data_IF_556442507456
#
_entry.id   IF_556442507456
#
_cell.length_a   1.000
_cell.length_b   1.000
_cell.length_c   1.000
_cell.angle_alpha   90.00
_cell.angle_beta   90.00
_cell.angle_gamma   90.00
#
_symmetry.space_group_name_H-M   'P 1'
#
loop_
_entity.id
_entity.type
_entity.pdbx_description
1 polymer ?
#
# COMPACT_ATOMS: atom_id res chain seq x y z
N UNK A 1 30.43 1.27 0.85
CA UNK A 1 28.94 1.82 1.64
C UNK A 1 28.02 0.13 1.45
N UNK A 2 27.56 -0.13 2.72
CA UNK A 2 26.90 -1.17 2.76
C UNK A 2 25.44 -0.79 2.52
N UNK A 3 25.03 -1.25 1.12
CA UNK A 3 23.49 -1.29 1.17
C UNK A 3 22.23 -1.78 2.50
N UNK A 4 23.16 -1.79 3.29
CA UNK A 4 21.86 -2.10 4.61
C UNK A 4 20.12 -1.80 5.02
N UNK A 5 19.73 -1.47 3.89
CA UNK A 5 18.14 -1.03 3.92
C UNK A 5 17.52 -1.14 2.84
N UNK A 6 16.61 -2.16 2.52
CA UNK A 6 15.71 -2.54 1.64
C UNK A 6 16.39 -3.74 0.84
N UNK A 7 16.80 -4.74 1.47
CA UNK A 7 17.14 -6.03 0.52
C UNK A 7 16.38 -6.83 -0.35
N UNK A 8 15.14 -6.78 -0.17
CA UNK A 8 14.18 -7.61 -0.43
C UNK A 8 13.87 -6.76 -2.04
N UNK A 9 13.33 -5.40 -2.20
CA UNK A 9 13.30 -5.30 -3.47
C UNK A 9 14.43 -5.49 -4.24
N UNK A 10 15.89 -5.31 -3.76
CA UNK A 10 16.91 -5.44 -4.54
C UNK A 10 17.04 -7.23 -4.69
N UNK A 11 16.67 -7.69 -3.60
CA UNK A 11 17.02 -9.18 -4.35
C UNK A 11 15.76 -9.95 -5.16
N UNK A 12 14.42 -8.66 -5.28
CA UNK A 12 14.01 -9.41 -6.51
C UNK A 12 14.25 -8.91 -7.67
N UNK A 13 14.97 -8.13 -7.69
CA UNK A 13 15.29 -7.46 -8.88
C UNK A 13 16.80 -8.93 -9.87
N UNK A 14 17.38 -8.76 -8.79
CA UNK A 14 18.40 -10.03 -8.75
C UNK A 14 18.37 -11.24 -9.04
N UNK A 15 17.28 -11.75 -8.21
CA UNK A 15 16.28 -13.14 -8.55
C UNK A 15 15.42 -12.64 -10.22
N UNK A 16 15.56 -11.78 -10.72
CA UNK A 16 15.08 -11.81 -12.14
C UNK A 16 13.56 -11.55 -11.89
N UNK A 17 12.76 -11.44 -11.18
CA UNK A 17 11.15 -11.35 -11.08
C UNK A 17 10.55 -9.77 -11.27
N UNK A 18 9.71 -9.62 -12.40
CA UNK A 18 8.73 -9.02 -13.13
C UNK A 18 8.16 -7.69 -11.85
N UNK A 19 7.82 -8.46 -10.52
CA UNK A 19 6.78 -7.30 -9.30
C UNK A 19 7.33 -8.36 -8.58
N UNK A 20 6.74 -7.30 -7.35
CA UNK A 20 6.78 -7.46 -5.72
C UNK A 20 6.12 -6.73 -5.33
N UNK A 21 5.14 -7.60 -4.34
CA UNK A 21 3.53 -7.31 -3.65
C UNK A 21 4.29 -7.76 -2.12
N UNK A 22 3.38 -5.93 -1.65
CA UNK A 22 3.36 -5.47 -0.17
C UNK A 22 2.23 -5.28 0.50
N UNK A 23 2.63 -6.46 1.18
CA UNK A 23 1.67 -6.61 2.10
C UNK A 23 0.93 -5.54 3.11
N UNK A 24 -0.27 -4.33 3.75
CA UNK A 24 -0.21 -4.08 4.88
C UNK A 24 -0.33 -5.07 6.27
N UNK A 25 0.21 -4.76 7.11
CA UNK A 25 0.19 -5.18 8.52
C UNK A 25 0.12 -4.38 9.58
N UNK A 26 -0.36 -4.03 10.08
CA UNK A 26 -0.71 -3.12 11.91
C UNK A 26 -0.42 -3.99 13.21
N UNK A 27 -0.62 -5.25 13.35
CA UNK A 27 -0.84 -5.70 14.56
C UNK A 27 -0.22 -7.26 14.49
N UNK A 28 0.04 -7.78 12.83
CA UNK A 28 1.56 -8.88 12.99
C UNK A 28 2.42 -8.90 13.29
N UNK A 29 3.11 -9.79 13.79
CA UNK A 29 4.29 -10.09 14.74
C UNK A 29 5.25 -9.98 13.56
N UNK A 30 4.43 -10.71 12.18
CA UNK A 30 5.73 -10.80 10.70
C UNK A 30 5.09 -9.50 10.27
N UNK A 31 6.17 -9.02 9.02
CA UNK A 31 6.28 -7.88 8.74
C UNK A 31 5.16 -6.56 8.78
N UNK A 32 5.40 -5.97 9.61
CA UNK A 32 4.65 -4.75 10.27
C UNK A 32 5.22 -3.58 9.13
N UNK A 33 4.46 -3.82 8.22
CA UNK A 33 4.48 -2.65 7.09
C UNK A 33 2.84 -1.99 7.46
N UNK A 34 3.71 -0.81 8.18
CA UNK A 34 2.00 0.08 8.30
C UNK A 34 1.37 0.86 7.05
N UNK A 35 2.43 0.87 6.51
CA UNK A 35 2.17 1.67 4.94
C UNK A 35 3.18 1.60 4.05
N UNK A 36 2.39 0.59 3.21
CA UNK A 36 3.38 -0.29 1.77
C UNK A 36 3.57 1.34 1.03
N UNK A 37 3.13 2.03 0.67
CA UNK A 37 3.34 3.33 -0.02
C UNK A 37 4.77 4.03 0.16
N UNK A 38 4.70 4.19 1.78
CA UNK A 38 6.44 4.80 2.20
C UNK A 38 7.25 3.42 2.06
N UNK A 39 6.92 2.60 2.25
CA UNK A 39 8.20 1.45 1.78
C UNK A 39 8.49 1.45 0.16
N UNK A 40 7.15 1.45 -0.31
CA UNK A 40 7.57 1.78 -1.95
C UNK A 40 8.69 2.56 -2.07
N UNK A 41 7.95 3.94 -1.74
CA UNK A 41 8.75 5.28 -2.28
C UNK A 41 10.08 5.18 -1.67
N UNK A 42 10.47 4.57 -0.87
CA UNK A 42 11.75 4.47 -0.03
C UNK A 42 12.79 3.38 -1.15
N UNK A 43 12.25 2.37 -1.70
CA UNK A 43 12.31 1.64 -2.68
C UNK A 43 12.94 2.16 -3.96
N UNK A 44 11.83 2.30 -4.73
CA UNK A 44 12.26 3.86 -5.55
C UNK A 44 12.97 4.31 -5.67
N UNK A 45 13.22 5.49 -4.49
CA UNK A 45 14.05 6.31 -4.19
C UNK A 45 15.99 5.73 -4.50
N UNK A 46 16.29 4.52 -4.18
CA UNK A 46 17.46 3.42 -4.23
C UNK A 46 17.53 3.09 -5.83
N UNK A 47 16.06 2.52 -6.59
CA UNK A 47 16.47 2.23 -7.41
C UNK A 47 15.87 3.24 -8.57
N UNK A 48 17.07 3.34 -9.40
CA UNK A 48 16.94 4.40 -10.58
C UNK A 48 16.08 4.21 -11.92
N UNK A 49 15.71 2.77 -11.93
CA UNK A 49 14.75 2.05 -13.08
C UNK A 49 14.14 1.06 -12.93
N UNK A 50 13.64 1.25 -11.59
CA UNK A 50 12.32 -0.14 -10.86
C UNK A 50 10.97 0.06 -12.52
N UNK A 51 11.62 -0.79 -13.20
CA UNK A 51 10.11 -1.06 -14.27
C UNK A 51 8.97 -2.30 -13.64
N UNK A 52 9.01 -1.92 -12.62
CA UNK A 52 7.93 -3.10 -11.40
C UNK A 52 6.94 -2.58 -11.10
N UNK A 53 5.62 -3.21 -11.41
CA UNK A 53 4.13 -3.01 -10.68
C UNK A 53 5.29 -3.48 -9.32
N UNK A 54 4.64 -2.53 -8.18
CA UNK A 54 4.52 -2.76 -6.82
C UNK A 54 3.35 -2.49 -6.01
N UNK A 55 2.49 -3.30 -6.62
CA UNK A 55 1.41 -3.51 -5.87
C UNK A 55 0.97 -3.12 -4.24
N UNK A 56 0.37 -2.07 -3.76
CA UNK A 56 0.24 -2.07 -2.48
C UNK A 56 -1.50 -2.70 -2.25
N UNK A 57 -1.47 -3.21 -0.72
CA UNK A 57 -3.00 -3.76 -0.47
C UNK A 57 -3.21 -2.48 0.50
N UNK A 58 -3.49 -1.19 -0.19
CA UNK A 58 -3.87 -0.59 1.44
C UNK A 58 -5.16 -0.52 2.14
N UNK A 59 -5.45 -1.07 3.49
CA UNK A 59 -6.91 -1.62 3.75
C UNK A 59 -7.72 -0.77 4.27
N UNK A 60 -8.51 -0.52 4.13
CA UNK A 60 -10.16 0.09 3.87
C UNK A 60 -10.18 0.58 5.39
N UNK A 61 -10.46 -0.34 6.34
CA UNK A 61 -10.16 -0.56 8.04
C UNK A 61 -9.44 0.21 8.78
N UNK A 62 -8.50 0.33 7.85
CA UNK A 62 -7.28 1.20 9.07
C UNK A 62 -6.80 2.33 8.84
N UNK A 63 -7.44 3.02 7.37
CA UNK A 63 -7.14 4.35 7.09
C UNK A 63 -8.75 5.21 6.66
N UNK A 64 -8.42 6.24 6.63
CA UNK A 64 -9.60 7.12 5.91
C UNK A 64 -9.54 7.44 4.57
N UNK A 65 -10.68 7.29 4.09
CA UNK A 65 -10.79 7.29 2.23
C UNK A 65 -9.52 8.51 1.46
N UNK A 66 -9.81 9.34 1.99
CA UNK A 66 -8.90 10.62 1.75
C UNK A 66 -7.67 10.17 1.48
N UNK A 67 -6.96 9.25 2.62
CA UNK A 67 -5.14 9.23 2.87
C UNK A 67 -5.34 8.02 1.58
N UNK A 68 -6.00 7.13 1.04
CA UNK A 68 -5.95 5.68 0.65
C UNK A 68 -5.94 6.42 -1.04
N UNK A 69 -6.79 7.53 -0.82
CA UNK A 69 -6.92 8.27 -2.36
C UNK A 69 -5.54 9.08 -2.79
N UNK A 70 -5.31 9.99 -1.66
CA UNK A 70 -3.85 10.87 -1.93
C UNK A 70 -2.71 9.53 -2.23
N UNK A 71 -2.34 8.73 -1.74
CA UNK A 71 -1.81 7.67 -1.55
C UNK A 71 -1.43 6.82 -3.11
N UNK A 72 -2.88 6.99 -3.42
CA UNK A 72 -2.96 5.98 -4.70
C UNK A 72 -2.19 7.56 -6.03
N UNK A 73 -2.91 8.49 -5.77
CA UNK A 73 -2.13 9.49 -6.70
C UNK A 73 -0.38 9.88 -6.42
N UNK A 74 0.43 9.96 -5.37
CA UNK A 74 1.46 10.05 -5.29
C UNK A 74 1.77 8.38 -5.61
N UNK A 75 1.67 7.63 -6.21
CA UNK A 75 2.34 6.05 -6.08
C UNK A 75 1.89 5.97 -7.87
N UNK A 76 1.69 6.58 -8.49
CA UNK A 76 1.21 6.62 -9.97
C UNK A 76 2.01 7.55 -10.51
N UNK A 77 2.55 8.72 -9.89
CA UNK A 77 3.42 9.18 -10.48
C UNK A 77 5.13 8.78 -10.34
N UNK A 78 5.04 7.58 -9.62
CA UNK A 78 6.42 6.84 -9.67
C UNK A 78 5.94 5.48 -10.14
N UNK A 79 4.88 5.60 -10.89
CA UNK A 79 4.67 4.01 -11.83
C UNK A 79 4.20 2.64 -11.31
N UNK A 80 4.11 2.50 -10.08
CA UNK A 80 3.91 1.70 -9.10
C UNK A 80 2.30 1.65 -8.98
N UNK A 81 1.38 0.12 -9.15
CA UNK A 81 0.18 0.04 -9.22
C UNK A 81 0.49 -0.23 -7.45
N UNK A 82 -1.57 0.49 -7.67
CA UNK A 82 -2.28 0.14 -6.09
C UNK A 82 -3.42 -0.45 -5.93
N UNK A 83 -3.71 -0.96 -4.73
CA UNK A 83 -4.03 -2.14 -4.77
C UNK A 83 -5.75 -1.62 -2.92
N UNK A 84 -6.61 -1.80 -3.66
CA UNK A 84 -7.47 -1.62 -1.98
C UNK A 84 -7.81 -3.52 -1.39
N UNK A 85 -7.99 -3.28 -0.10
CA UNK A 85 -8.27 -4.88 0.93
C UNK A 85 -9.45 -3.80 1.63
N UNK A 86 -10.16 -5.11 1.64
CA UNK A 86 -10.98 -4.85 2.51
C UNK A 86 -10.88 -6.18 3.92
N UNK A 87 -9.90 -6.18 4.45
CA UNK A 87 -9.81 -7.01 5.56
C UNK A 87 -8.42 -6.73 6.62
N UNK A 88 -8.67 -7.58 7.69
CA UNK A 88 -7.53 -7.34 8.79
C UNK A 88 -7.72 -8.48 9.66
N UNK A 89 -6.73 -8.57 10.70
CA UNK A 89 -6.61 -8.99 12.01
C UNK A 89 -7.85 -8.65 12.80
N UNK A 90 -8.58 -9.67 13.96
CA UNK A 90 -8.90 -9.00 14.88
C UNK A 90 -8.27 -8.27 15.84
N UNK A 91 -6.88 -7.89 15.94
CA UNK A 91 -6.28 -6.55 16.37
C UNK A 91 -6.11 -5.15 15.36
N UNK A 92 -6.03 -5.68 14.37
CA UNK A 92 -6.07 -4.51 13.18
C UNK A 92 -7.63 -3.88 13.71
N UNK A 93 -8.78 -4.65 13.70
CA UNK A 93 -10.16 -4.20 14.34
C UNK A 93 -10.32 -3.60 15.63
N UNK A 94 -9.90 -4.27 16.70
CA UNK A 94 -9.50 -3.61 17.70
C UNK A 94 -9.09 -2.36 17.82
N UNK A 95 -8.05 -2.16 16.93
CA UNK A 95 -6.77 -1.28 17.29
C UNK A 95 -7.60 0.05 16.21
N UNK A 96 -8.38 -0.10 15.68
CA UNK A 96 -9.24 0.68 14.53
C UNK A 96 -10.73 0.72 15.46
N UNK A 97 -10.77 0.78 16.64
CA UNK A 97 -12.14 1.30 17.31
C UNK A 97 -13.30 0.34 15.66
N UNK A 98 -13.03 -0.72 15.58
CA UNK A 98 -13.72 -1.22 14.14
C UNK A 98 -14.24 -2.54 15.01
N UNK A 99 -15.51 -3.39 14.62
CA UNK A 99 -16.05 -4.40 15.38
C UNK A 99 -15.11 -5.65 13.99
N UNK A 100 -14.87 -6.82 14.52
CA UNK A 100 -14.48 -7.67 13.91
C UNK A 100 -15.81 -7.85 12.76
N UNK A 101 -15.33 -8.29 11.63
CA UNK A 101 -16.41 -8.47 10.62
C UNK A 101 -17.59 -7.00 10.08
N UNK A 102 -17.09 -6.35 10.33
CA UNK A 102 -17.46 -4.77 10.16
C UNK A 102 -17.48 -4.66 8.02
N UNK A 103 -18.32 -4.91 7.12
CA UNK A 103 -18.02 -4.90 6.32
C UNK A 103 -17.91 -3.30 5.49
N UNK A 104 -16.75 -2.74 5.62
CA UNK A 104 -16.81 -1.90 5.07
C UNK A 104 -17.21 -1.32 3.31
N UNK A 105 -17.62 -0.98 3.08
CA UNK A 105 -18.21 -1.23 1.53
C UNK A 105 -17.40 -0.53 0.78
N UNK A 106 -17.11 -1.98 0.04
CA UNK A 106 -16.03 -1.52 -0.93
C UNK A 106 -16.47 -0.68 -2.22
N UNK A 107 -17.70 -1.10 -2.30
CA UNK A 107 -18.34 -0.10 -3.53
C UNK A 107 -18.65 1.40 -3.01
N UNK A 108 -18.71 1.68 -1.86
CA UNK A 108 -19.05 3.25 -1.40
C UNK A 108 -17.60 3.72 -0.87
N UNK A 109 -16.52 3.09 -0.65
CA UNK A 109 -15.23 3.61 -0.54
C UNK A 109 -14.50 3.99 -1.66
N UNK A 110 -14.34 2.98 -2.79
CA UNK A 110 -14.20 2.85 -4.00
C UNK A 110 -15.02 4.43 -4.65
N UNK A 111 -16.19 4.51 -4.71
CA UNK A 111 -17.03 5.82 -4.95
C UNK A 111 -16.64 7.03 -4.54
N UNK A 112 -15.83 6.83 -3.19
CA UNK A 112 -15.31 8.41 -2.57
C UNK A 112 -13.89 8.33 -3.21
N UNK A 113 -13.27 7.30 -3.11
CA UNK A 113 -12.06 7.39 -3.33
C UNK A 113 -11.90 7.40 -5.33
N UNK A 114 -12.58 7.30 -6.09
CA UNK A 114 -12.58 7.38 -7.37
C UNK A 114 -13.33 9.06 -7.97
N UNK A 115 -14.25 9.92 -6.76
CA UNK A 115 -14.27 10.71 -6.86
C UNK A 115 -13.30 12.01 -6.42
N UNK A 116 -12.44 11.54 -5.39
CA UNK A 116 -11.80 11.97 -4.77
C UNK A 116 -10.09 12.52 -6.30
N UNK A 117 -10.17 11.06 -6.84
CA UNK A 117 -8.59 10.87 -7.88
C UNK A 117 -9.23 12.23 -8.60
N UNK A 118 -10.30 11.74 -9.20
CA UNK A 118 -11.15 12.38 -10.55
C UNK A 118 -10.68 14.40 -10.28
N UNK A 119 -11.07 14.56 -9.17
CA UNK A 119 -10.74 16.01 -8.41
C UNK A 119 -9.34 16.18 -8.89
N UNK A 120 -8.70 15.24 -8.47
CA UNK A 120 -7.18 15.83 -7.97
C UNK A 120 -6.48 15.33 -9.52
N UNK A 121 -7.24 14.80 -10.42
CA UNK A 121 -6.34 14.46 -11.81
C UNK A 121 -6.56 15.52 -12.93
N UNK A 122 -6.66 17.19 -12.15
CA UNK A 122 -7.00 17.78 -13.44
C UNK A 122 -6.03 18.87 -13.27
#
# INVERSE_FOLDING_TARGET
MSRRGYGTGFAAEELGYDEFWVGEHHTGPWEPIVSPEMFIAAVFRKQAYATWSCPNSSNLITRHRWRIARHFWTTSHMEAESGVRVRGSPADFSKYDRTWGDAVSLSEAMGVILKIWTLMSI
#
